data_IF_753051435745
#
_entry.id   IF_753051435745
#
_cell.length_a   1.000
_cell.length_b   1.000
_cell.length_c   1.000
_cell.angle_alpha   90.00
_cell.angle_beta   90.00
_cell.angle_gamma   90.00
#
_symmetry.space_group_name_H-M   'P 1'
#
loop_
_entity.id
_entity.type
_entity.pdbx_description
1 polymer ?
#
# COMPACT_ATOMS: atom_id res chain seq x y z
N UNK A 1 14.80 -26.05 -16.84
CA UNK A 1 13.66 -25.65 -18.36
C UNK A 1 13.30 -24.13 -17.40
N UNK A 2 13.06 -23.03 -18.11
CA UNK A 2 12.54 -21.58 -17.39
C UNK A 2 10.92 -21.83 -17.51
N UNK A 3 10.21 -21.13 -16.71
CA UNK A 3 8.81 -20.70 -16.80
C UNK A 3 8.89 -20.09 -17.58
N UNK A 4 7.95 -19.80 -18.74
CA UNK A 4 7.38 -19.23 -19.76
C UNK A 4 6.43 -18.33 -18.92
N UNK A 5 6.93 -16.97 -19.10
CA UNK A 5 6.42 -15.58 -18.23
C UNK A 5 5.07 -14.70 -18.97
N UNK A 6 4.21 -15.11 -18.61
CA UNK A 6 2.75 -14.38 -19.86
C UNK A 6 2.86 -13.00 -19.08
N UNK A 7 2.49 -11.78 -19.95
CA UNK A 7 1.55 -10.63 -19.18
C UNK A 7 0.18 -10.88 -18.66
N UNK A 8 -0.02 -9.70 -17.92
CA UNK A 8 -1.09 -9.67 -17.88
C UNK A 8 -2.21 -9.43 -18.46
N UNK A 9 -1.91 -9.03 -19.41
CA UNK A 9 -2.92 -8.75 -20.80
C UNK A 9 -3.02 -9.51 -21.78
N UNK A 10 -2.03 -10.79 -21.91
CA UNK A 10 -1.85 -12.09 -22.55
C UNK A 10 -3.04 -12.98 -21.53
N UNK A 11 -3.12 -13.08 -20.82
CA UNK A 11 -3.63 -13.40 -19.53
C UNK A 11 -4.91 -13.02 -19.39
N UNK A 12 -5.33 -12.07 -19.34
CA UNK A 12 -6.89 -11.25 -19.79
C UNK A 12 -7.36 -11.59 -20.88
N UNK A 13 -6.57 -11.74 -21.86
CA UNK A 13 -7.60 -11.91 -23.52
C UNK A 13 -8.02 -13.24 -23.52
N UNK A 14 -6.90 -14.18 -22.64
CA UNK A 14 -7.11 -15.71 -22.90
C UNK A 14 -8.30 -16.07 -22.09
N UNK A 15 -8.53 -15.39 -21.03
CA UNK A 15 -9.40 -15.72 -20.00
C UNK A 15 -10.79 -15.34 -20.49
N UNK A 16 -11.13 -13.97 -21.24
CA UNK A 16 -12.02 -13.73 -21.63
C UNK A 16 -12.49 -14.41 -22.55
N UNK A 17 -11.33 -15.23 -23.39
CA UNK A 17 -12.37 -16.14 -24.58
C UNK A 17 -12.78 -17.07 -24.48
N UNK A 18 -11.85 -17.48 -22.93
CA UNK A 18 -12.80 -18.92 -22.43
C UNK A 18 -13.75 -18.25 -21.42
N UNK A 19 -13.83 -17.30 -21.02
CA UNK A 19 -15.44 -16.92 -20.74
C UNK A 19 -16.40 -16.72 -21.70
N UNK A 20 -16.10 -16.38 -22.84
CA UNK A 20 -17.15 -15.82 -23.82
C UNK A 20 -17.26 -17.37 -24.70
N UNK A 21 -16.92 -18.61 -24.33
CA UNK A 21 -17.00 -20.08 -24.64
C UNK A 21 -17.29 -20.03 -26.27
N UNK A 22 -16.58 -19.38 -26.92
CA UNK A 22 -16.74 -19.44 -28.63
C UNK A 22 -15.25 -20.64 -28.66
N UNK A 23 -14.92 -21.34 -28.20
CA UNK A 23 -14.06 -22.62 -28.18
C UNK A 23 -13.87 -23.34 -26.90
N UNK A 24 -13.69 -24.90 -26.88
CA UNK A 24 -13.39 -24.95 -25.30
C UNK A 24 -12.02 -25.10 -24.84
N UNK A 25 -11.91 -24.82 -23.26
CA UNK A 25 -11.24 -24.50 -22.73
C UNK A 25 -9.53 -25.18 -23.16
N UNK A 26 -9.67 -27.13 -23.59
CA UNK A 26 -8.82 -27.58 -24.00
C UNK A 26 -8.32 -26.93 -25.45
N UNK A 27 -8.88 -26.69 -26.55
CA UNK A 27 -8.37 -26.06 -27.85
C UNK A 27 -7.65 -24.43 -27.37
N UNK A 28 -8.42 -24.16 -26.46
CA UNK A 28 -7.35 -22.63 -26.41
C UNK A 28 -6.22 -23.04 -26.10
N UNK A 29 -5.89 -23.99 -25.03
CA UNK A 29 -5.16 -23.78 -24.00
C UNK A 29 -4.16 -24.93 -25.55
N UNK A 30 -4.34 -25.81 -26.27
CA UNK A 30 -3.68 -26.02 -27.17
C UNK A 30 -2.89 -25.58 -28.61
N UNK A 31 -4.09 -24.76 -28.73
CA UNK A 31 -3.54 -23.60 -29.59
C UNK A 31 -2.59 -22.63 -29.14
N UNK A 32 -2.76 -21.96 -27.79
CA UNK A 32 -1.79 -21.21 -27.08
C UNK A 32 -0.68 -21.78 -26.30
N UNK A 33 -0.33 -23.05 -26.43
CA UNK A 33 0.49 -24.01 -25.74
C UNK A 33 0.66 -24.05 -24.37
N UNK A 34 -1.01 -23.77 -23.93
CA UNK A 34 -0.99 -23.64 -22.27
C UNK A 34 -0.96 -24.77 -21.69
N UNK A 35 -0.51 -24.95 -20.62
CA UNK A 35 -1.63 -26.18 -19.82
C UNK A 35 -2.88 -25.70 -19.20
N UNK A 36 -3.77 -26.85 -19.50
CA UNK A 36 -5.10 -26.95 -19.34
C UNK A 36 -5.25 -26.59 -17.65
N UNK A 37 -4.75 -26.74 -17.03
CA UNK A 37 -4.80 -26.59 -15.47
C UNK A 37 -4.37 -25.09 -15.24
N UNK A 38 -3.32 -24.30 -16.40
CA UNK A 38 -2.73 -23.15 -16.15
C UNK A 38 -4.44 -22.61 -16.08
N UNK A 39 -4.72 -22.13 -17.25
CA UNK A 39 -5.70 -21.62 -18.02
C UNK A 39 -7.06 -21.65 -16.91
N UNK A 40 -7.57 -22.76 -16.25
CA UNK A 40 -8.28 -23.39 -15.42
C UNK A 40 -7.55 -22.02 -13.61
N UNK A 41 -6.82 -22.04 -13.66
CA UNK A 41 -6.18 -21.24 -12.51
C UNK A 41 -6.54 -20.05 -12.65
N UNK A 42 -6.30 -19.32 -14.00
CA UNK A 42 -5.98 -18.13 -14.61
C UNK A 42 -7.41 -17.48 -14.60
N UNK A 43 -8.12 -18.61 -14.94
CA UNK A 43 -9.55 -18.21 -14.81
C UNK A 43 -10.43 -17.88 -13.65
N UNK A 44 -9.74 -18.69 -12.97
CA UNK A 44 -10.37 -18.37 -11.32
C UNK A 44 -9.81 -17.58 -10.69
N UNK A 45 -8.58 -16.88 -10.69
CA UNK A 45 -7.90 -15.91 -10.17
C UNK A 45 -8.12 -14.77 -10.83
N UNK A 46 -8.63 -14.77 -12.25
CA UNK A 46 -9.90 -13.56 -12.82
C UNK A 46 -10.97 -13.27 -12.14
N UNK A 47 -11.88 -14.06 -11.97
CA UNK A 47 -13.15 -13.70 -11.62
C UNK A 47 -12.70 -13.72 -9.82
N UNK A 48 -12.23 -14.38 -9.26
CA UNK A 48 -12.40 -13.90 -7.80
C UNK A 48 -11.29 -12.12 -8.17
N UNK A 49 -10.90 -11.60 -8.29
CA UNK A 49 -10.32 -10.42 -8.51
C UNK A 49 -11.43 -9.80 -9.21
N UNK A 50 -12.11 -9.92 -10.17
CA UNK A 50 -12.84 -9.11 -10.86
C UNK A 50 -14.20 -8.75 -10.39
N UNK A 51 -14.78 -9.73 -9.24
CA UNK A 51 -15.66 -8.45 -7.94
C UNK A 51 -14.85 -7.95 -7.25
N UNK A 52 -13.38 -7.68 -6.64
CA UNK A 52 -13.18 -6.56 -6.18
C UNK A 52 -12.96 -5.10 -7.40
N UNK A 53 -12.91 -5.33 -8.51
CA UNK A 53 -12.80 -4.13 -9.10
C UNK A 53 -14.44 -3.17 -9.29
N UNK A 54 -15.98 -3.69 -8.82
CA UNK A 54 -16.67 -3.57 -8.31
C UNK A 54 -16.57 -2.67 -6.82
N UNK A 55 -16.42 -3.27 -6.01
CA UNK A 55 -16.22 -2.85 -4.88
C UNK A 55 -14.80 -2.23 -4.48
N UNK A 56 -14.11 -2.24 -5.38
CA UNK A 56 -12.55 -0.93 -5.17
C UNK A 56 -13.13 0.72 -4.68
N UNK A 57 -14.49 1.20 -5.45
CA UNK A 57 -15.09 2.12 -5.11
C UNK A 57 -14.80 2.51 -3.41
N UNK A 58 -15.54 1.37 -2.61
CA UNK A 58 -15.31 1.18 -1.05
C UNK A 58 -13.96 1.05 -0.29
N UNK A 59 -13.49 0.22 -1.01
CA UNK A 59 -11.66 0.39 -0.47
C UNK A 59 -10.93 1.50 -0.51
N UNK A 60 -11.17 2.07 -2.03
CA UNK A 60 -10.32 3.25 -2.29
C UNK A 60 -10.81 4.06 -1.43
N UNK A 61 -12.08 4.67 -1.09
CA UNK A 61 -12.72 5.64 -0.48
C UNK A 61 -12.07 5.39 1.02
N UNK A 62 -12.04 4.10 1.81
CA UNK A 62 -11.77 3.82 2.79
C UNK A 62 -10.38 3.74 3.39
N UNK A 63 -9.23 3.12 2.18
CA UNK A 63 -7.87 3.91 2.19
C UNK A 63 -7.44 5.28 2.33
N UNK A 64 -8.55 5.80 2.05
CA UNK A 64 -8.19 7.23 1.50
C UNK A 64 -8.61 8.28 2.42
N UNK A 65 -9.79 7.64 3.44
CA UNK A 65 -10.50 8.10 4.47
C UNK A 65 -9.08 8.12 5.72
N UNK A 66 -8.35 6.66 5.70
CA UNK A 66 -7.71 6.58 6.64
C UNK A 66 -6.11 7.56 6.22
N UNK A 67 -6.06 7.48 4.75
CA UNK A 67 -4.88 8.55 4.90
C UNK A 67 -4.76 9.88 5.45
N UNK A 68 -5.96 10.30 4.83
CA UNK A 68 -6.42 11.74 5.73
C UNK A 68 -6.27 11.61 7.08
N UNK A 69 -6.82 10.71 7.91
CA UNK A 69 -6.93 10.82 9.28
C UNK A 69 -5.23 10.57 9.87
N UNK A 70 -4.71 10.19 9.26
CA UNK A 70 -3.29 9.97 9.59
C UNK A 70 -2.57 10.68 9.27
N UNK A 71 -2.68 11.72 8.17
CA UNK A 71 -2.11 13.17 7.98
C UNK A 71 -2.43 14.26 8.87
N UNK A 72 -3.83 14.11 9.41
CA UNK A 72 -4.25 15.09 10.44
C UNK A 72 -3.80 15.13 12.05
N UNK A 73 -3.30 13.54 12.42
CA UNK A 73 -2.64 13.09 13.18
C UNK A 73 -1.36 13.39 13.11
N UNK A 74 -0.50 13.33 11.89
CA UNK A 74 0.81 13.50 11.86
C UNK A 74 1.21 15.53 11.73
N UNK A 75 -0.05 16.24 11.24
CA UNK A 75 0.11 17.55 11.19
C UNK A 75 -0.06 18.00 13.01
N UNK A 76 -1.10 17.18 13.77
CA UNK A 76 -0.63 17.62 15.13
C UNK A 76 0.23 17.39 16.21
N UNK A 77 0.35 16.08 15.68
CA UNK A 77 2.36 15.72 16.47
C UNK A 77 3.01 16.67 15.64
N UNK A 78 3.21 17.47 14.55
CA UNK A 78 4.27 18.15 13.91
C UNK A 78 3.89 19.84 14.75
N UNK A 79 2.71 20.25 15.04
CA UNK A 79 2.38 21.18 15.98
C UNK A 79 3.13 21.31 16.86
N UNK A 80 2.93 19.84 17.79
CA UNK A 80 3.30 20.24 19.54
C UNK A 80 4.36 19.66 19.25
N UNK A 81 5.38 18.99 18.71
CA UNK A 81 6.89 18.96 18.64
C UNK A 81 7.43 20.17 18.11
N UNK A 82 6.81 21.23 17.19
CA UNK A 82 6.90 22.70 17.36
C UNK A 82 7.25 23.55 18.80
N UNK A 83 5.92 23.14 19.34
CA UNK A 83 5.66 23.71 20.26
C UNK A 83 6.64 23.72 21.55
N UNK A 84 6.97 22.37 21.97
CA UNK A 84 7.99 21.73 22.90
C UNK A 84 9.06 22.29 22.32
N UNK A 85 9.70 22.05 21.39
CA UNK A 85 11.03 22.51 20.45
C UNK A 85 11.35 24.28 21.22
N UNK A 86 10.40 24.69 21.07
CA UNK A 86 10.34 26.29 21.18
C UNK A 86 10.37 26.25 23.13
N UNK A 87 9.48 25.62 23.45
CA UNK A 87 9.16 25.78 25.23
C UNK A 87 10.30 25.55 25.39
N UNK A 88 11.68 24.33 25.09
CA UNK A 88 12.67 23.38 25.37
C UNK A 88 14.01 24.86 25.32
N UNK A 89 13.74 25.55 24.00
CA UNK A 89 14.97 26.23 23.58
C UNK A 89 15.15 27.35 24.13
N UNK A 90 13.26 27.90 24.78
CA UNK A 90 13.25 29.40 25.45
C UNK A 90 13.98 28.85 27.24
N UNK A 91 13.71 27.47 27.85
CA UNK A 91 13.67 27.69 29.33
C UNK A 91 15.73 26.66 29.34
N UNK A 92 15.82 26.05 28.01
CA UNK A 92 17.52 25.95 28.38
C UNK A 92 18.28 27.38 28.17
N UNK A 93 17.74 28.50 27.38
CA UNK A 93 18.31 29.81 27.30
C UNK A 93 18.25 30.32 28.60
N UNK A 94 17.13 30.22 29.83
CA UNK A 94 16.79 31.26 30.83
C UNK A 94 18.08 30.43 31.78
N UNK A 95 17.60 29.06 31.71
CA UNK A 95 18.58 28.11 32.43
C UNK A 95 20.20 28.54 32.67
N UNK A 96 20.49 28.74 30.91
CA UNK A 96 21.84 29.60 30.96
C UNK A 96 22.43 30.66 31.36
N UNK A 97 21.57 31.57 30.98
CA UNK A 97 21.74 33.00 32.28
C UNK A 97 21.07 32.69 33.43
N UNK A 98 20.56 31.72 34.21
CA UNK A 98 20.33 32.03 35.62
C UNK A 98 21.37 30.95 36.17
N UNK A 99 21.75 30.35 35.52
CA UNK A 99 22.88 29.28 36.09
C UNK A 99 24.00 28.81 35.65
N UNK A 100 24.44 29.57 34.83
CA UNK A 100 25.53 29.48 33.36
C UNK A 100 25.45 28.23 32.84
N UNK A 101 25.93 28.42 31.54
CA UNK A 101 26.53 27.23 31.31
C UNK A 101 26.68 25.64 31.40
N UNK A 102 27.14 25.56 32.62
CA UNK A 102 27.02 24.08 33.45
C UNK A 102 25.69 23.79 33.73
N UNK A 103 24.58 24.42 34.08
CA UNK A 103 23.30 23.97 34.41
C UNK A 103 23.04 22.84 34.30
N UNK A 104 22.99 22.16 33.70
CA UNK A 104 22.63 20.46 33.50
C UNK A 104 23.21 19.42 34.43
N UNK A 105 24.83 20.16 34.96
CA UNK A 105 25.28 19.32 35.88
C UNK A 105 24.71 19.38 37.14
N UNK A 106 23.97 20.54 37.77
CA UNK A 106 22.98 21.00 38.68
C UNK A 106 21.80 19.88 39.09
N UNK A 107 21.47 19.53 37.68
CA UNK A 107 19.95 18.66 38.08
C UNK A 107 20.57 17.07 38.05
N UNK A 108 21.93 16.53 37.48
CA UNK A 108 21.95 15.35 37.36
C UNK A 108 22.76 14.93 38.25
N UNK A 109 21.90 13.95 39.29
CA UNK A 109 22.33 13.71 40.81
C UNK A 109 23.16 12.24 40.42
#
# INVERSE_FOLDING_TARGET
MGKRKFTAEFKTQIVLQVLREEKELGAIAAEQQINPNQLRTWKKEFLDKAASVFDGSRQTKESERRKRELEAEKEDMLKTIGQLTLERDFLKKKSIQIMGADYEKKFIR
#
